data_IF_275379268163
#
_entry.id   IF_275379268163
#
_cell.length_a   1.000
_cell.length_b   1.000
_cell.length_c   1.000
_cell.angle_alpha   90.00
_cell.angle_beta   90.00
_cell.angle_gamma   90.00
#
_symmetry.space_group_name_H-M   'P 1'
#
loop_
_entity.id
_entity.type
_entity.pdbx_description
1 polymer ?
#
# COMPACT_ATOMS: atom_id res chain seq x y z
N UNK A 1 -1.77 -17.41 -18.52
CA UNK A 1 -1.83 -16.45 -19.01
C UNK A 1 -0.82 -15.47 -18.49
N UNK A 2 -1.14 -14.21 -18.55
CA UNK A 2 -0.02 -13.00 -17.85
C UNK A 2 -1.10 -12.20 -16.78
N UNK A 3 -0.31 -11.79 -15.96
CA UNK A 3 -1.09 -10.62 -15.19
C UNK A 3 -0.29 -9.91 -14.17
N UNK A 4 0.19 -8.46 -15.35
CA UNK A 4 0.96 -7.58 -14.80
C UNK A 4 0.28 -6.84 -13.67
N UNK A 5 1.01 -6.87 -12.59
CA UNK A 5 0.65 -6.44 -11.49
C UNK A 5 1.13 -4.75 -11.07
N UNK A 6 0.31 -4.28 -11.98
CA UNK A 6 0.26 -2.54 -12.62
C UNK A 6 -0.36 -1.85 -13.10
N UNK A 7 -0.21 -0.82 -12.75
CA UNK A 7 -1.91 -0.38 -13.13
C UNK A 7 -1.70 1.63 -12.76
N UNK A 8 -2.71 2.26 -13.55
CA UNK A 8 -2.48 3.73 -13.69
C UNK A 8 -3.70 4.17 -13.36
N UNK A 9 -3.92 5.15 -12.57
CA UNK A 9 -5.27 5.50 -12.47
C UNK A 9 -6.32 6.47 -13.66
N UNK A 10 -5.05 7.06 -14.69
CA UNK A 10 -5.26 7.37 -15.55
C UNK A 10 -5.89 6.40 -16.50
N UNK A 11 -7.33 6.98 -17.49
CA UNK A 11 -7.66 6.19 -18.00
C UNK A 11 -7.38 6.14 -19.52
N UNK A 12 -7.89 5.15 -20.29
CA UNK A 12 -6.59 5.44 -21.56
C UNK A 12 -5.75 5.44 -22.14
N UNK A 13 -5.30 5.62 -23.59
CA UNK A 13 -4.33 6.11 -23.90
C UNK A 13 -3.52 7.25 -23.17
N UNK A 14 -3.92 8.13 -22.60
CA UNK A 14 -3.27 9.12 -21.38
C UNK A 14 -2.79 8.70 -20.35
N UNK A 15 -3.29 7.44 -20.01
CA UNK A 15 -2.64 6.63 -19.07
C UNK A 15 -1.45 6.13 -19.34
N UNK A 16 -1.22 5.55 -20.17
CA UNK A 16 0.03 5.23 -20.68
C UNK A 16 1.53 5.71 -20.60
N UNK A 17 2.12 4.66 -19.69
CA UNK A 17 3.60 4.82 -19.27
C UNK A 17 4.22 3.97 -20.09
N UNK A 18 5.83 3.98 -20.52
CA UNK A 18 6.58 3.43 -20.89
C UNK A 18 7.55 2.63 -19.88
N UNK A 19 7.69 3.04 -18.68
CA UNK A 19 7.92 2.47 -17.45
C UNK A 19 6.93 1.99 -16.28
N UNK A 20 5.70 2.09 -17.33
CA UNK A 20 4.76 1.26 -16.35
C UNK A 20 4.82 -0.22 -15.32
N UNK A 21 5.47 -1.11 -16.21
CA UNK A 21 6.38 -2.39 -15.56
C UNK A 21 7.41 -2.22 -15.07
N UNK A 22 8.26 -1.44 -15.04
CA UNK A 22 9.15 -1.54 -14.25
C UNK A 22 9.48 -1.28 -12.66
N UNK A 23 10.39 -2.72 -12.56
CA UNK A 23 10.24 -3.37 -11.59
C UNK A 23 8.75 -4.13 -10.41
N UNK A 24 7.26 -4.01 -11.57
CA UNK A 24 6.36 -4.50 -11.46
C UNK A 24 6.43 -6.02 -11.14
N UNK A 25 5.31 -6.91 -10.61
CA UNK A 25 5.43 -8.34 -10.58
C UNK A 25 4.51 -7.98 -11.61
N UNK A 26 4.94 -9.43 -12.45
CA UNK A 26 4.07 -9.49 -13.64
C UNK A 26 4.15 -11.07 -13.34
N UNK A 27 2.65 -11.99 -12.90
CA UNK A 27 2.60 -13.32 -12.89
C UNK A 27 2.48 -14.09 -14.24
N UNK A 28 2.80 -15.15 -14.12
CA UNK A 28 2.86 -16.10 -15.62
C UNK A 28 1.94 -17.36 -15.10
N UNK A 29 1.08 -17.65 -15.50
CA UNK A 29 -0.02 -19.01 -15.64
C UNK A 29 0.39 -19.93 -16.66
N UNK A 30 1.14 -20.68 -16.72
CA UNK A 30 1.50 -21.69 -18.01
C UNK A 30 0.51 -22.96 -17.43
N UNK A 31 0.35 -23.47 -18.42
CA UNK A 31 -0.79 -24.44 -18.50
C UNK A 31 0.11 -26.03 -18.97
N UNK A 32 -0.63 -26.90 -18.61
CA UNK A 32 0.12 -28.01 -19.35
C UNK A 32 0.35 -27.96 -20.84
N UNK A 33 -0.55 -27.26 -21.48
CA UNK A 33 -0.22 -27.21 -22.88
C UNK A 33 0.67 -25.95 -23.76
N UNK A 34 1.35 -24.89 -22.68
CA UNK A 34 2.05 -24.22 -23.11
C UNK A 34 3.78 -24.86 -22.82
N UNK A 35 4.00 -24.61 -24.16
CA UNK A 35 5.13 -25.16 -25.02
C UNK A 35 6.33 -24.29 -23.96
N UNK A 36 7.81 -25.04 -23.56
CA UNK A 36 8.92 -24.24 -22.89
C UNK A 36 9.30 -22.81 -23.88
N UNK A 37 9.09 -23.42 -25.22
CA UNK A 37 9.90 -22.25 -26.28
C UNK A 37 8.57 -21.49 -26.21
N UNK A 38 7.30 -20.95 -26.04
CA UNK A 38 6.62 -20.23 -26.04
C UNK A 38 6.75 -18.74 -24.73
N UNK A 39 6.95 -20.14 -23.20
CA UNK A 39 7.11 -19.16 -21.86
C UNK A 39 8.35 -18.71 -21.69
N UNK A 40 9.63 -19.08 -22.88
CA UNK A 40 10.51 -18.23 -22.25
C UNK A 40 10.36 -17.55 -23.36
N UNK A 41 9.68 -17.65 -24.84
CA UNK A 41 9.64 -15.80 -25.46
C UNK A 41 9.10 -15.20 -25.04
N UNK A 42 7.88 -15.40 -23.96
CA UNK A 42 7.19 -14.18 -23.42
C UNK A 42 7.78 -13.76 -22.65
N UNK A 43 8.50 -14.75 -21.83
CA UNK A 43 9.37 -14.05 -20.29
C UNK A 43 10.81 -13.39 -20.75
N UNK A 44 11.03 -13.54 -22.02
CA UNK A 44 11.97 -12.53 -22.35
C UNK A 44 11.86 -11.14 -22.53
N UNK A 45 10.24 -11.04 -23.54
CA UNK A 45 9.90 -10.12 -23.70
C UNK A 45 8.93 -9.20 -22.34
N UNK A 46 8.56 -9.69 -21.32
CA UNK A 46 8.51 -9.31 -20.20
C UNK A 46 9.81 -8.50 -19.39
N UNK A 47 10.72 -9.39 -19.73
CA UNK A 47 11.96 -9.25 -18.59
C UNK A 47 12.66 -7.33 -19.28
N UNK A 48 12.36 -7.23 -20.64
CA UNK A 48 13.02 -6.53 -21.47
C UNK A 48 11.85 -5.18 -21.35
N UNK A 49 10.69 -5.63 -20.76
CA UNK A 49 9.85 -4.16 -20.06
C UNK A 49 10.29 -3.93 -18.66
N UNK A 50 11.63 -4.50 -18.00
CA UNK A 50 11.89 -4.60 -16.44
C UNK A 50 10.79 -4.74 -15.62
N UNK A 51 10.20 -5.89 -15.74
CA UNK A 51 9.21 -6.45 -14.65
C UNK A 51 9.75 -7.82 -14.35
N UNK A 52 8.92 -8.13 -13.16
CA UNK A 52 10.00 -9.32 -12.16
C UNK A 52 8.68 -10.24 -12.17
N UNK A 53 9.05 -11.49 -12.96
CA UNK A 53 8.50 -12.58 -13.57
C UNK A 53 8.29 -13.60 -12.10
N UNK A 54 6.95 -13.42 -11.87
CA UNK A 54 6.46 -14.63 -11.02
C UNK A 54 5.85 -15.96 -11.59
N UNK A 55 6.32 -17.16 -11.16
CA UNK A 55 5.73 -18.06 -12.09
C UNK A 55 4.34 -18.76 -10.47
N UNK A 56 2.86 -19.32 -11.35
CA UNK A 56 1.73 -19.93 -10.15
C UNK A 56 1.24 -20.53 -11.06
N UNK A 57 0.53 -21.40 -11.06
CA UNK A 57 -0.92 -22.07 -11.32
C UNK A 57 -1.59 -21.31 -11.12
N UNK A 58 -2.65 -20.84 -12.14
CA UNK A 58 -4.07 -20.22 -12.19
C UNK A 58 -4.80 -19.67 -10.98
N UNK A 59 -5.32 -21.21 -10.20
CA UNK A 59 -5.97 -21.10 -9.49
C UNK A 59 -5.50 -20.53 -7.94
N UNK A 60 -4.34 -20.80 -7.97
CA UNK A 60 -3.45 -20.23 -6.64
C UNK A 60 -3.24 -18.91 -7.10
N UNK A 61 -2.69 -18.35 -8.27
CA UNK A 61 -3.04 -17.13 -8.56
C UNK A 61 -4.11 -16.06 -7.97
N UNK A 62 -5.09 -17.26 -8.79
CA UNK A 62 -6.72 -16.29 -8.25
C UNK A 62 -6.81 -16.04 -6.82
N UNK A 63 -6.89 -17.35 -6.13
CA UNK A 63 -6.68 -17.17 -4.34
C UNK A 63 -5.49 -16.15 -3.67
N UNK A 64 -4.74 -16.34 -4.25
CA UNK A 64 -3.69 -14.92 -3.69
C UNK A 64 -3.85 -13.76 -3.85
N UNK A 65 -4.47 -13.58 -5.79
CA UNK A 65 -5.01 -12.03 -5.76
C UNK A 65 -6.30 -11.98 -5.34
N UNK A 66 -7.01 -12.98 -4.74
CA UNK A 66 -8.50 -12.39 -3.89
C UNK A 66 -8.38 -11.79 -2.80
N UNK A 67 -7.12 -12.17 -2.10
CA UNK A 67 -6.77 -11.58 -0.82
C UNK A 67 -6.13 -10.01 -0.81
N UNK A 68 -5.01 -10.24 -1.34
CA UNK A 68 -4.17 -8.81 -1.57
C UNK A 68 -4.99 -7.76 -2.86
N UNK A 69 -5.56 -8.22 -3.18
CA UNK A 69 -6.34 -7.48 -4.57
C UNK A 69 -7.76 -6.87 -4.21
N UNK A 70 -8.33 -7.93 -4.27
CA UNK A 70 -10.25 -8.27 -5.04
C UNK A 70 -10.72 -7.74 -3.53
N UNK A 71 -10.40 -8.09 -2.19
CA UNK A 71 -10.73 -8.33 -0.90
C UNK A 71 -10.59 -6.85 -0.34
N UNK A 72 -9.45 -6.05 -0.76
CA UNK A 72 -9.12 -4.67 -0.04
C UNK A 72 -10.32 -4.08 -0.50
N UNK A 73 -10.17 -4.10 -1.91
CA UNK A 73 -11.28 -3.04 -2.71
C UNK A 73 -12.60 -3.48 -2.23
N UNK A 74 -13.21 -4.28 -2.13
CA UNK A 74 -14.76 -4.43 -1.74
C UNK A 74 -15.18 -4.22 -0.08
N UNK A 75 -13.21 -4.34 0.61
CA UNK A 75 -13.80 -4.10 2.06
C UNK A 75 -13.21 -2.37 2.17
N UNK A 76 -12.90 -1.99 1.27
CA UNK A 76 -12.85 -0.35 0.97
C UNK A 76 -14.23 0.58 0.87
N UNK A 77 -14.58 -0.49 -0.52
CA UNK A 77 -16.64 -0.01 -0.95
C UNK A 77 -17.24 0.01 0.07
N UNK A 78 -17.05 -1.05 1.08
CA UNK A 78 -18.59 -1.21 2.43
C UNK A 78 -17.74 -0.59 3.47
N UNK A 79 -16.51 -0.14 3.41
CA UNK A 79 -16.35 1.25 4.58
C UNK A 79 -16.65 1.99 4.25
N UNK A 80 -16.35 2.62 3.06
CA UNK A 80 -16.59 4.10 2.51
C UNK A 80 -18.85 4.03 2.64
N UNK A 81 -18.70 2.79 1.81
CA UNK A 81 -20.60 2.90 2.19
C UNK A 81 -21.04 3.22 3.63
N UNK A 82 -20.66 2.44 4.70
CA UNK A 82 -20.61 2.87 6.27
C UNK A 82 -21.14 3.80 6.40
N UNK A 83 -19.97 4.67 5.78
CA UNK A 83 -19.64 6.55 6.73
C UNK A 83 -20.41 7.17 5.96
N UNK A 84 -20.85 6.75 4.80
CA UNK A 84 -21.72 7.62 3.76
C UNK A 84 -23.46 7.20 4.37
N UNK A 85 -23.63 6.18 4.75
CA UNK A 85 -24.67 6.08 5.27
C UNK A 85 -25.09 7.01 6.84
N UNK A 86 -23.86 7.00 7.78
CA UNK A 86 -23.45 7.52 9.08
C UNK A 86 -23.95 8.87 8.78
N UNK A 87 -23.36 9.63 8.37
CA UNK A 87 -23.02 11.06 7.51
C UNK A 87 -24.25 11.60 7.27
N UNK A 88 -25.33 10.56 7.18
CA UNK A 88 -26.92 11.38 6.39
C UNK A 88 -27.51 11.77 8.00
N UNK A 89 -27.38 10.75 9.18
CA UNK A 89 -27.40 11.73 10.23
C UNK A 89 -26.32 12.38 11.08
N UNK A 90 -25.08 12.25 10.97
CA UNK A 90 -23.93 12.82 11.18
C UNK A 90 -22.50 13.39 9.84
N UNK A 91 -22.80 14.52 10.08
CA UNK A 91 -22.11 15.11 8.96
C UNK A 91 -20.70 15.51 9.38
N UNK A 92 -20.96 15.47 10.74
CA UNK A 92 -19.29 15.39 11.50
C UNK A 92 -18.27 13.84 10.67
N UNK A 93 -19.34 13.03 10.86
CA UNK A 93 -18.33 11.46 10.04
C UNK A 93 -17.62 12.21 8.78
N UNK A 94 -17.79 12.62 7.80
CA UNK A 94 -17.27 13.30 6.66
C UNK A 94 -15.93 13.98 6.80
N UNK A 95 -16.19 14.87 7.98
CA UNK A 95 -15.27 16.19 8.37
C UNK A 95 -13.95 14.86 9.41
N UNK A 96 -14.16 14.04 9.94
CA UNK A 96 -13.62 13.37 10.45
C UNK A 96 -12.67 11.65 9.53
N UNK A 97 -13.60 11.77 8.91
CA UNK A 97 -12.83 10.94 7.51
C UNK A 97 -11.77 11.60 7.09
N UNK A 98 -10.23 11.50 7.67
CA UNK A 98 -9.18 12.39 7.54
C UNK A 98 -7.72 11.33 7.44
N UNK A 99 -7.00 10.92 7.19
CA UNK A 99 -6.02 10.54 7.35
C UNK A 99 -5.85 8.96 6.36
N UNK A 100 -6.12 8.38 7.60
CA UNK A 100 -6.00 6.42 7.67
C UNK A 100 -7.25 6.40 6.75
N UNK A 101 -8.18 6.93 6.98
CA UNK A 101 -9.85 6.37 6.43
C UNK A 101 -9.45 6.61 4.41
N UNK A 102 -9.07 7.91 4.60
CA UNK A 102 -8.77 7.85 3.26
C UNK A 102 -8.00 7.11 2.46
N UNK A 103 -7.11 6.80 3.35
CA UNK A 103 -5.78 6.01 2.56
C UNK A 103 -6.39 4.41 2.24
N UNK A 104 -7.31 4.12 3.63
CA UNK A 104 -7.93 2.26 2.94
C UNK A 104 -8.78 2.30 2.21
N UNK A 105 -9.66 3.91 1.60
CA UNK A 105 -10.77 4.32 1.27
C UNK A 105 -10.50 4.18 -0.22
N UNK A 106 -9.35 4.47 -0.67
CA UNK A 106 -8.28 5.54 -1.69
C UNK A 106 -8.96 4.51 -3.10
N UNK A 107 -8.78 3.08 -2.91
CA UNK A 107 -8.94 2.12 -3.47
C UNK A 107 -10.30 2.32 -4.28
N UNK A 108 -11.48 2.41 -3.53
CA UNK A 108 -13.05 2.61 -3.94
C UNK A 108 -13.52 3.42 -4.48
N UNK A 109 -12.26 4.61 -5.40
CA UNK A 109 -12.42 5.41 -6.68
C UNK A 109 -12.11 4.95 -7.54
N UNK A 110 -11.73 3.42 -7.81
CA UNK A 110 -11.54 3.15 -8.57
C UNK A 110 -12.85 2.91 -10.01
N UNK A 111 -13.01 2.64 -11.44
CA UNK A 111 -13.94 1.74 -11.95
C UNK A 111 -14.70 1.42 -11.54
N UNK A 112 -15.97 1.09 -11.30
CA UNK A 112 -17.03 -0.09 -10.73
C UNK A 112 -16.72 -0.98 -11.99
N UNK A 113 -16.97 -0.63 -13.13
CA UNK A 113 -17.17 -1.67 -13.99
C UNK A 113 -15.96 -2.74 -14.65
N UNK A 114 -15.06 -2.57 -13.86
CA UNK A 114 -13.83 -3.37 -14.28
C UNK A 114 -14.35 -4.55 -12.95
N UNK A 115 -14.76 -4.10 -11.86
CA UNK A 115 -14.85 -4.72 -10.58
C UNK A 115 -16.00 -6.14 -11.01
N UNK A 116 -17.21 -5.57 -11.73
CA UNK A 116 -18.38 -6.32 -12.05
C UNK A 116 -17.81 -8.02 -12.62
N UNK A 117 -16.71 -8.05 -13.56
CA UNK A 117 -16.04 -9.11 -14.17
C UNK A 117 -15.10 -9.47 -13.21
N UNK A 118 -14.16 -8.89 -12.67
CA UNK A 118 -13.42 -9.45 -11.77
C UNK A 118 -14.20 -9.99 -10.80
N UNK A 119 -15.17 -10.19 -10.33
CA UNK A 119 -16.38 -10.20 -9.22
C UNK A 119 -16.76 -11.74 -9.27
N UNK A 120 -17.15 -11.63 -10.98
CA UNK A 120 -17.80 -12.65 -11.72
C UNK A 120 -16.52 -13.81 -12.15
N UNK A 121 -15.58 -13.47 -12.54
CA UNK A 121 -14.87 -14.47 -12.92
C UNK A 121 -13.90 -15.31 -11.90
N UNK A 122 -13.67 -14.92 -10.52
CA UNK A 122 -12.95 -15.27 -9.35
C UNK A 122 -13.57 -15.25 -8.30
N UNK A 123 -15.24 -15.23 -8.72
CA UNK A 123 -16.20 -15.64 -7.39
C UNK A 123 -15.82 -15.97 -6.63
N UNK A 124 -15.09 -17.74 -6.06
CA UNK A 124 -14.97 -18.51 -5.01
C UNK A 124 -14.06 -18.24 -4.75
N UNK A 125 -13.26 -18.02 -5.15
CA UNK A 125 -11.66 -17.40 -4.22
C UNK A 125 -11.82 -16.16 -3.36
N UNK A 126 -12.91 -15.20 -4.28
CA UNK A 126 -13.68 -13.82 -3.50
C UNK A 126 -14.47 -14.41 -2.24
N UNK A 127 -15.39 -15.06 -2.49
CA UNK A 127 -16.19 -15.42 -1.22
C UNK A 127 -15.34 -16.15 -0.09
N UNK A 128 -14.09 -17.25 -0.64
CA UNK A 128 -13.40 -17.54 0.67
C UNK A 128 -12.73 -16.37 1.40
N UNK A 129 -12.38 -15.63 0.71
CA UNK A 129 -11.80 -14.08 1.21
C UNK A 129 -12.50 -13.57 2.04
N UNK A 130 -13.53 -12.94 1.47
CA UNK A 130 -14.77 -12.19 2.43
C UNK A 130 -15.30 -13.02 3.58
N UNK A 131 -15.30 -14.53 3.49
CA UNK A 131 -15.91 -15.65 4.64
C UNK A 131 -14.59 -15.47 5.84
N UNK A 132 -13.30 -15.30 5.72
CA UNK A 132 -12.05 -15.24 6.39
C UNK A 132 -11.94 -13.69 6.74
N UNK A 133 -12.37 -12.68 6.06
CA UNK A 133 -12.40 -11.79 6.76
C UNK A 133 -13.44 -11.33 7.70
N UNK A 134 -14.72 -11.75 7.45
CA UNK A 134 -16.13 -11.24 8.30
C UNK A 134 -15.56 -12.15 9.64
N UNK A 135 -15.26 -13.18 9.71
CA UNK A 135 -14.26 -14.35 10.98
C UNK A 135 -13.56 -13.52 11.35
N UNK A 136 -12.86 -13.05 10.74
CA UNK A 136 -11.69 -11.92 11.68
C UNK A 136 -12.67 -10.95 12.03
N UNK A 137 -13.03 -10.42 11.58
CA UNK A 137 -14.17 -9.26 12.04
C UNK A 137 -14.81 -9.35 13.25
N UNK A 138 -15.51 -11.27 13.40
CA UNK A 138 -16.48 -11.17 14.90
C UNK A 138 -15.12 -11.22 15.63
N UNK A 139 -14.19 -11.77 15.35
CA UNK A 139 -13.20 -12.32 16.49
C UNK A 139 -12.65 -11.20 17.12
N UNK A 140 -12.65 -10.03 16.59
CA UNK A 140 -12.19 -8.60 16.89
C UNK A 140 -13.34 -7.94 17.76
N UNK A 141 -14.51 -8.35 17.28
CA UNK A 141 -15.58 -7.91 17.67
C UNK A 141 -15.97 -7.98 19.14
N UNK A 142 -15.49 -9.85 19.37
CA UNK A 142 -15.40 -10.62 20.76
C UNK A 142 -14.16 -10.27 21.66
N UNK A 143 -13.27 -9.89 21.13
CA UNK A 143 -11.74 -9.41 21.73
C UNK A 143 -12.90 -7.74 22.53
N UNK A 144 -13.08 -6.65 21.51
CA UNK A 144 -13.40 -5.44 22.22
C UNK A 144 -14.55 -5.56 22.78
N UNK A 145 -15.85 -6.44 22.95
CA UNK A 145 -16.62 -6.84 23.96
C UNK A 145 -16.04 -7.07 25.07
N UNK A 146 -15.52 -8.04 24.96
CA UNK A 146 -14.76 -9.03 26.22
C UNK A 146 -13.85 -7.77 26.97
N UNK A 147 -13.42 -6.34 26.61
CA UNK A 147 -12.34 -5.61 26.77
C UNK A 147 -11.11 -6.32 27.47
N UNK A 148 -10.67 -7.24 26.31
CA UNK A 148 -9.59 -8.50 26.39
C UNK A 148 -8.40 -7.17 25.42
N UNK A 149 -7.53 -6.68 26.43
CA UNK A 149 -6.71 -5.41 26.17
C UNK A 149 -5.66 -6.53 25.39
N UNK A 150 -4.74 -7.31 26.23
CA UNK A 150 -3.61 -8.58 25.90
C UNK A 150 -4.21 -9.19 24.51
N UNK A 151 -5.28 -9.49 24.46
CA UNK A 151 -5.77 -10.06 23.06
C UNK A 151 -5.73 -9.17 22.11
N UNK A 152 -5.92 -7.62 22.34
CA UNK A 152 -6.02 -6.72 21.30
C UNK A 152 -4.60 -5.98 20.99
N UNK A 153 -4.03 -6.24 22.05
CA UNK A 153 -2.31 -5.72 21.36
C UNK A 153 -1.31 -6.93 20.96
N UNK A 154 -1.70 -7.90 21.00
CA UNK A 154 -1.13 -9.30 20.31
C UNK A 154 -1.57 -9.22 18.94
N UNK A 155 -3.14 -8.96 18.71
CA UNK A 155 -3.92 -8.83 17.63
C UNK A 155 -2.80 -7.55 16.09
N UNK A 156 -2.64 -6.55 16.52
CA UNK A 156 -2.49 -5.43 16.08
C UNK A 156 -0.78 -5.34 15.98
N UNK A 157 0.08 -5.82 17.14
CA UNK A 157 1.22 -5.68 16.75
C UNK A 157 1.85 -7.00 16.27
N UNK A 158 0.92 -8.82 15.76
CA UNK A 158 0.83 -8.94 14.84
C UNK A 158 1.42 -8.26 13.24
N UNK A 159 -0.10 -7.43 13.13
CA UNK A 159 -0.72 -6.73 12.37
C UNK A 159 0.72 -6.06 11.98
N UNK A 160 1.06 -5.30 12.75
CA UNK A 160 2.05 -4.26 12.47
C UNK A 160 3.66 -5.05 11.94
N UNK A 161 4.05 -6.15 12.71
CA UNK A 161 4.65 -6.82 12.20
C UNK A 161 5.04 -7.24 10.68
N UNK A 162 3.72 -7.98 10.87
CA UNK A 162 3.30 -8.37 9.27
C UNK A 162 3.35 -7.31 7.85
N UNK A 163 2.80 -6.44 8.53
CA UNK A 163 3.38 -4.63 7.41
C UNK A 163 4.42 -4.20 7.77
N UNK A 164 5.41 -4.31 8.37
CA UNK A 164 6.83 -3.96 8.49
C UNK A 164 7.83 -5.09 7.53
N UNK A 165 7.16 -6.24 7.07
CA UNK A 165 7.32 -7.10 6.50
C UNK A 165 7.42 -7.08 5.09
N UNK A 166 6.65 -6.30 4.78
CA UNK A 166 6.09 -6.30 3.02
C UNK A 166 7.36 -5.51 2.47
N UNK A 167 7.74 -6.19 1.31
CA UNK A 167 8.64 -5.59 1.14
C UNK A 167 8.55 -4.35 0.23
N UNK A 168 9.24 -3.18 0.64
CA UNK A 168 9.39 -1.57 0.23
C UNK A 168 9.49 -2.30 -1.61
N UNK A 169 9.23 -1.08 -2.63
CA UNK A 169 10.27 -0.69 -3.79
C UNK A 169 11.64 -0.50 -3.80
N UNK A 170 11.78 -0.99 -2.57
CA UNK A 170 13.61 -0.29 -2.01
C UNK A 170 14.18 -1.61 -2.47
N UNK A 171 14.70 -1.53 -3.60
CA UNK A 171 16.01 -2.97 -3.64
C UNK A 171 17.09 -2.69 -2.58
N UNK A 172 16.72 -3.93 -2.05
CA UNK A 172 17.76 -3.95 -0.24
C UNK A 172 17.01 -3.14 0.78
N UNK A 173 16.16 -3.97 1.59
CA UNK A 173 15.68 -4.07 2.97
C UNK A 173 16.56 -3.74 3.90
N UNK A 174 17.82 -4.25 3.60
CA UNK A 174 18.24 -4.43 5.08
C UNK A 174 18.90 -3.38 5.15
N UNK A 175 19.22 -1.90 4.91
CA UNK A 175 19.85 -1.09 5.30
C UNK A 175 19.26 0.02 5.30
N UNK A 176 17.75 0.39 5.40
CA UNK A 176 16.74 1.47 5.37
C UNK A 176 16.47 1.68 6.86
N UNK A 177 15.77 3.30 6.97
CA UNK A 177 15.08 3.31 8.11
C UNK A 177 14.03 4.64 7.90
N UNK A 178 13.40 4.47 8.46
CA UNK A 178 12.40 5.52 8.42
C UNK A 178 12.29 6.44 9.07
N UNK A 179 12.18 8.04 8.58
CA UNK A 179 12.09 9.03 9.44
C UNK A 179 10.75 10.14 9.35
N UNK A 180 10.31 10.29 10.58
CA UNK A 180 9.34 10.70 10.05
C UNK A 180 9.15 12.56 10.73
N UNK A 181 8.85 13.38 9.76
CA UNK A 181 8.98 14.62 9.88
C UNK A 181 7.53 15.46 9.85
N UNK A 182 7.34 16.25 11.01
CA UNK A 182 6.32 17.02 11.00
C UNK A 182 6.54 18.50 10.17
N UNK A 183 5.81 18.56 9.30
CA UNK A 183 5.50 19.54 8.42
C UNK A 183 5.01 20.72 8.75
N UNK A 184 5.95 22.13 9.23
CA UNK A 184 5.29 22.91 9.75
C UNK A 184 3.77 23.72 8.66
N UNK A 185 2.86 24.21 9.32
CA UNK A 185 1.85 25.00 7.95
C UNK A 185 2.26 26.37 7.64
N UNK A 186 3.63 26.00 7.09
CA UNK A 186 4.28 27.77 6.04
C UNK A 186 4.34 26.92 4.57
N UNK A 187 4.45 27.89 3.93
CA UNK A 187 4.88 27.80 2.41
C UNK A 187 6.13 27.32 2.31
N UNK A 188 6.76 26.41 1.22
CA UNK A 188 8.09 25.96 1.28
C UNK A 188 8.32 24.79 2.23
N UNK A 189 7.88 24.59 3.22
CA UNK A 189 8.38 23.78 4.35
C UNK A 189 8.33 22.07 4.10
N UNK A 190 7.93 21.93 3.11
CA UNK A 190 8.04 20.16 2.47
C UNK A 190 9.11 20.92 1.42
N UNK A 191 9.15 21.29 0.60
CA UNK A 191 10.28 21.62 -0.58
C UNK A 191 11.57 21.49 0.80
N UNK A 192 11.77 22.78 1.64
CA UNK A 192 12.70 22.51 2.50
C UNK A 192 13.51 21.11 2.89
N UNK A 193 12.77 20.23 3.26
CA UNK A 193 12.65 18.65 3.55
C UNK A 193 13.52 18.00 2.33
N UNK A 194 13.10 18.35 1.53
CA UNK A 194 13.64 17.43 0.10
C UNK A 194 14.48 17.94 -0.56
N UNK A 195 15.09 19.28 -0.58
CA UNK A 195 15.80 20.38 -0.74
C UNK A 195 16.80 20.22 0.30
N UNK A 196 16.87 19.91 1.39
CA UNK A 196 17.70 19.63 2.32
C UNK A 196 18.28 17.97 2.20
N UNK A 197 17.25 16.95 1.77
CA UNK A 197 18.28 15.92 1.32
C UNK A 197 18.99 15.78 0.51
N UNK A 198 18.62 16.33 -0.54
CA UNK A 198 19.59 16.88 -1.94
C UNK A 198 20.91 17.40 -1.78
N UNK A 199 20.89 18.42 -0.78
CA UNK A 199 21.96 19.19 -0.12
C UNK A 199 23.13 18.37 0.51
N UNK A 200 22.65 17.46 1.31
CA UNK A 200 23.25 15.95 1.97
C UNK A 200 23.65 15.14 1.51
N UNK A 201 22.72 15.01 0.08
CA UNK A 201 22.93 13.34 -0.78
C UNK A 201 22.72 12.11 -0.40
N UNK A 202 21.22 12.56 0.35
CA UNK A 202 20.53 11.60 1.30
C UNK A 202 19.55 11.34 -0.02
N UNK A 203 19.72 9.86 -0.40
CA UNK A 203 18.65 9.68 -1.38
C UNK A 203 17.43 8.81 -0.43
N UNK A 204 16.17 9.32 -1.00
CA UNK A 204 14.90 9.12 -0.55
C UNK A 204 14.02 8.03 -1.63
N UNK A 205 14.21 6.85 -0.82
CA UNK A 205 13.66 5.83 -1.89
C UNK A 205 12.11 5.76 -1.79
N UNK A 206 11.45 6.16 -0.64
CA UNK A 206 9.84 6.34 -1.09
C UNK A 206 9.88 7.28 0.52
N UNK A 207 8.51 8.10 0.03
CA UNK A 207 7.84 8.82 1.25
C UNK A 207 6.13 9.23 0.77
N UNK A 208 5.77 9.43 1.97
CA UNK A 208 4.30 9.61 2.44
C UNK A 208 4.08 10.57 3.33
N UNK A 209 2.66 11.05 3.07
CA UNK A 209 2.41 12.21 3.45
C UNK A 209 1.15 12.01 4.28
N UNK A 210 1.25 11.37 5.93
CA UNK A 210 0.11 10.86 6.86
C UNK A 210 -0.29 12.52 7.34
N UNK A 211 -1.67 12.50 7.04
CA UNK A 211 -2.20 13.40 8.26
C UNK A 211 -2.29 12.63 9.89
N UNK A 212 -2.00 13.43 10.46
CA UNK A 212 -2.66 13.46 12.37
C UNK A 212 -4.08 13.69 11.89
N UNK A 213 -4.89 12.67 13.02
CA UNK A 213 -6.25 12.75 13.55
C UNK A 213 -6.05 14.15 14.91
N UNK A 214 -4.91 14.36 15.38
CA UNK A 214 -5.22 15.64 16.69
C UNK A 214 -4.86 16.80 15.71
N UNK A 215 -4.08 17.16 14.70
CA UNK A 215 -4.10 18.37 14.54
C UNK A 215 -3.97 18.38 12.71
N UNK A 216 -3.80 20.01 12.23
CA UNK A 216 -3.90 20.30 10.81
C UNK A 216 -2.19 19.91 10.16
N UNK A 217 -1.62 19.60 10.95
CA UNK A 217 -0.06 19.48 10.64
C UNK A 217 0.09 18.24 9.88
N UNK A 218 0.71 17.93 8.78
CA UNK A 218 0.94 16.54 7.57
C UNK A 218 2.04 16.59 8.29
N UNK A 219 2.57 14.98 8.37
CA UNK A 219 3.77 14.53 8.90
C UNK A 219 4.13 13.54 7.50
N UNK A 220 5.36 14.08 7.38
CA UNK A 220 6.11 13.43 6.05
C UNK A 220 6.90 12.54 6.62
N UNK A 221 6.27 11.22 6.35
CA UNK A 221 6.93 9.79 6.36
C UNK A 221 8.33 9.44 5.14
N UNK A 222 9.64 9.51 5.66
CA UNK A 222 10.68 9.27 4.33
C UNK A 222 11.25 8.14 4.64
N UNK A 223 11.55 7.26 3.42
CA UNK A 223 12.55 6.20 3.32
C UNK A 223 13.58 6.18 3.37
N UNK A 224 14.98 6.02 3.77
CA UNK A 224 16.18 6.71 3.35
C UNK A 224 17.13 5.69 4.06
N UNK A 225 18.20 5.59 3.25
CA UNK A 225 19.06 4.49 3.72
C UNK A 225 20.01 4.83 5.42
N UNK A 226 19.94 4.09 6.21
CA UNK A 226 20.42 3.67 7.39
C UNK A 226 21.71 4.82 7.76
N UNK A 227 22.87 4.48 7.07
CA UNK A 227 24.13 5.23 7.10
C UNK A 227 23.88 7.08 7.10
N UNK A 228 22.61 7.31 6.36
CA UNK A 228 22.58 8.36 5.98
C UNK A 228 21.41 8.99 7.22
N UNK A 229 20.98 8.47 7.92
CA UNK A 229 19.78 8.73 9.02
C UNK A 229 20.51 9.59 9.83
N UNK A 230 21.53 9.67 10.35
CA UNK A 230 21.53 10.65 11.56
C UNK A 230 22.37 12.19 11.01
N UNK A 231 22.78 12.05 9.61
CA UNK A 231 23.27 13.05 9.22
C UNK A 231 21.52 14.07 8.90
N UNK A 232 20.83 13.39 8.10
CA UNK A 232 19.76 13.63 7.55
C UNK A 232 18.67 14.41 8.92
N UNK A 233 18.63 13.95 9.63
CA UNK A 233 17.95 14.11 11.35
C UNK A 233 19.18 15.57 11.92
N UNK A 234 20.47 16.02 11.71
CA UNK A 234 20.83 16.77 12.19
C UNK A 234 20.63 17.96 11.24
N UNK A 235 20.74 17.96 10.26
CA UNK A 235 19.93 18.80 9.14
C UNK A 235 18.94 19.62 9.35
N UNK A 236 17.92 18.48 9.64
CA UNK A 236 16.54 18.63 9.43
C UNK A 236 16.44 19.56 11.25
N UNK A 237 16.84 19.13 12.26
CA UNK A 237 17.15 19.55 13.40
C UNK A 237 17.63 21.05 13.42
N UNK A 238 18.46 21.50 12.90
CA UNK A 238 19.42 22.57 12.18
C UNK A 238 18.53 23.77 11.79
N UNK A 239 17.59 23.27 11.32
CA UNK A 239 16.20 23.75 10.17
C UNK A 239 14.80 23.99 11.22
N UNK A 240 15.15 23.45 12.31
CA UNK A 240 14.51 23.17 13.53
C UNK A 240 12.50 22.13 13.20
N UNK A 241 13.22 21.72 12.12
CA UNK A 241 12.45 20.51 12.30
C UNK A 241 12.47 19.66 13.33
N UNK A 242 11.43 18.77 13.39
CA UNK A 242 11.34 17.20 14.43
C UNK A 242 11.44 16.13 13.70
N UNK A 243 12.49 15.72 13.39
CA UNK A 243 12.43 14.30 12.76
C UNK A 243 12.37 13.34 13.98
N UNK A 244 11.90 11.94 13.90
CA UNK A 244 12.06 11.24 14.80
C UNK A 244 12.15 9.77 13.67
N UNK A 245 13.11 9.38 14.12
CA UNK A 245 13.60 7.94 13.34
C UNK A 245 13.25 6.37 13.66
N UNK A 246 12.76 5.72 13.13
CA UNK A 246 12.75 4.61 13.51
C UNK A 246 13.16 3.36 12.57
N UNK A 247 14.02 2.71 12.83
CA UNK A 247 14.49 1.62 12.54
C UNK A 247 13.40 0.07 11.71
N UNK A 248 13.60 0.40 10.22
CA UNK A 248 12.47 -0.71 9.45
C UNK A 248 13.39 -1.90 9.88
N UNK A 249 12.64 -3.19 11.11
CA UNK A 249 13.47 -4.18 11.29
C UNK A 249 12.74 -5.18 10.56
#
# INVERSE_FOLDING_TARGET
GGHPMAGSELAGLDGADESLFEGAVWVLTPSAQSSDASFESLAKIIRTMGAEIVVLDAERHDRLVAVVSHLPHLTAATLMGLAHITAEEHVAVLRLAAGGFRDMTRVASGLPQIWIDICRENRSAILDALDGMIAGLTEMRGIVEAQNNDALLSRLSTARNARANLPGRVHELMDVCEVRVPIPDRSGAAAEIFTLAADLGVNIANFEVSHSVEGDRGILVLIIDKASAEMFRGGLMARKFRPSIQTVA
#
